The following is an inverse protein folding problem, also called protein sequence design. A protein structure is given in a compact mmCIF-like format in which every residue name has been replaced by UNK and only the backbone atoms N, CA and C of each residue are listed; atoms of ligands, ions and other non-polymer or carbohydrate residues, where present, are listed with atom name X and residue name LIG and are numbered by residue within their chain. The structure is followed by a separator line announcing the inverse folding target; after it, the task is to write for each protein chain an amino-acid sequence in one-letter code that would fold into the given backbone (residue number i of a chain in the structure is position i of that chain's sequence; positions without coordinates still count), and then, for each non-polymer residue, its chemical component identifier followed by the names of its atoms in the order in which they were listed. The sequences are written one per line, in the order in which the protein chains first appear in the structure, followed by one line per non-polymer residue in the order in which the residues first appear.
data_IF_402164268108
#
_entry.id   IF_402164268108
#
_cell.length_a   1.000
_cell.length_b   1.000
_cell.length_c   1.000
_cell.angle_alpha   90.00
_cell.angle_beta   90.00
_cell.angle_gamma   90.00
#
_symmetry.space_group_name_H-M   'P 1'
#
loop_
_entity.id
_entity.type
_entity.pdbx_description
1 polymer ?
#
# COMPACT_ATOMS: atom_id res chain seq x y z
N UNK A 1 14.44 -14.41 -22.67
CA UNK A 1 13.57 -15.11 -21.68
C UNK A 1 12.20 -15.32 -21.51
N UNK A 2 11.49 -15.61 -21.29
CA UNK A 2 10.06 -14.91 -21.19
C UNK A 2 9.78 -14.29 -19.60
N UNK A 3 8.72 -13.28 -19.72
CA UNK A 3 8.77 -12.83 -18.49
C UNK A 3 8.02 -13.65 -16.97
N UNK A 4 8.02 -14.77 -17.45
CA UNK A 4 7.46 -15.70 -16.65
C UNK A 4 8.72 -16.77 -15.99
N UNK A 5 9.23 -16.85 -17.00
CA UNK A 5 10.45 -17.54 -16.91
C UNK A 5 11.80 -16.38 -15.79
N UNK A 6 11.35 -15.14 -15.62
CA UNK A 6 12.35 -14.46 -15.30
C UNK A 6 11.85 -14.35 -13.90
N UNK A 7 10.29 -13.94 -13.51
CA UNK A 7 9.80 -14.15 -12.47
C UNK A 7 10.45 -15.31 -11.46
N UNK A 8 10.01 -16.63 -12.20
CA UNK A 8 10.02 -17.47 -11.76
C UNK A 8 11.96 -17.39 -10.99
N UNK A 9 12.70 -17.64 -11.79
CA UNK A 9 14.12 -16.98 -11.53
C UNK A 9 14.32 -16.40 -10.56
N UNK A 10 13.53 -15.13 -10.58
CA UNK A 10 13.58 -13.93 -9.45
C UNK A 10 13.13 -14.23 -8.01
N UNK A 11 11.94 -15.38 -8.10
CA UNK A 11 11.31 -15.89 -6.69
C UNK A 11 12.67 -17.34 -6.60
N UNK A 12 12.96 -17.91 -6.87
CA UNK A 12 13.72 -18.56 -6.84
C UNK A 12 15.28 -18.71 -5.86
N UNK A 13 15.79 -17.38 -6.66
CA UNK A 13 16.58 -15.92 -5.67
C UNK A 13 16.02 -15.71 -4.42
N UNK A 14 15.01 -15.39 -4.41
CA UNK A 14 14.37 -14.78 -3.27
C UNK A 14 14.65 -13.15 -3.47
N UNK A 15 14.59 -12.70 -4.67
CA UNK A 15 15.12 -11.54 -4.89
C UNK A 15 13.44 -10.74 -5.82
N UNK A 16 12.57 -11.75 -5.57
CA UNK A 16 11.09 -11.29 -5.90
C UNK A 16 10.73 -10.71 -4.76
N UNK A 17 10.08 -9.70 -4.99
CA UNK A 17 9.11 -8.52 -3.65
C UNK A 17 8.20 -8.33 -4.88
N UNK A 18 6.44 -8.86 -4.50
CA UNK A 18 5.08 -8.40 -4.82
C UNK A 18 4.88 -7.34 -3.67
N UNK A 19 4.23 -6.42 -4.79
CA UNK A 19 3.74 -5.12 -4.06
C UNK A 19 2.53 -5.10 -4.06
N UNK A 20 1.37 -4.90 -3.32
CA UNK A 20 0.37 -5.59 -3.42
C UNK A 20 -0.11 -4.04 -2.79
N UNK A 21 -1.07 -3.57 -3.68
CA UNK A 21 -2.63 -2.35 -4.03
C UNK A 21 -3.64 -3.10 -3.64
N UNK A 22 -4.75 -1.74 -3.16
CA UNK A 22 -6.22 -2.29 -2.92
C UNK A 22 -7.11 -2.85 -3.86
N UNK A 23 -6.53 -3.29 -5.47
CA UNK A 23 -7.52 -3.93 -6.39
C UNK A 23 -7.56 -5.22 -5.78
N UNK A 24 -6.67 -5.93 -5.30
CA UNK A 24 -7.06 -7.32 -4.07
C UNK A 24 -7.69 -7.20 -3.09
N UNK A 25 -7.55 -6.19 -2.54
CA UNK A 25 -8.83 -6.06 -1.25
C UNK A 25 -10.28 -5.51 -1.60
N UNK A 26 -10.44 -5.01 -2.24
CA UNK A 26 -11.72 -4.39 -3.02
C UNK A 26 -13.04 -5.06 -3.20
N UNK A 27 -12.81 -6.35 -4.32
CA UNK A 27 -13.33 -7.73 -4.40
C UNK A 27 -13.66 -8.44 -3.23
N UNK A 28 -13.02 -8.26 -1.69
CA UNK A 28 -13.38 -8.68 -0.73
C UNK A 28 -14.05 -8.32 0.26
N UNK A 29 -14.73 -6.95 -0.65
CA UNK A 29 -15.95 -5.43 0.03
C UNK A 29 -15.08 -4.82 1.09
N UNK A 30 -13.40 -4.43 1.26
CA UNK A 30 -13.36 -3.29 1.70
C UNK A 30 -13.24 -1.96 0.80
N UNK A 31 -13.43 -1.01 1.25
CA UNK A 31 -13.28 0.19 0.35
C UNK A 31 -12.41 0.99 -0.45
N UNK A 32 -12.70 1.37 -1.59
CA UNK A 32 -11.80 1.96 -2.04
C UNK A 32 -11.23 3.12 -1.26
N UNK A 33 -10.25 3.85 -1.82
CA UNK A 33 -9.94 5.41 -1.37
C UNK A 33 -11.21 6.45 -1.45
N UNK A 34 -11.55 5.97 -2.60
CA UNK A 34 -12.66 7.18 -3.02
C UNK A 34 -13.63 7.31 -1.69
N UNK A 35 -14.14 5.74 -1.28
CA UNK A 35 -15.49 5.29 -0.83
C UNK A 35 -14.97 5.89 0.75
N UNK A 36 -13.40 5.46 1.16
CA UNK A 36 -13.11 6.01 2.67
C UNK A 36 -13.03 7.53 3.03
N UNK A 37 -12.77 8.51 1.53
CA UNK A 37 -12.49 10.01 1.98
C UNK A 37 -14.34 10.51 1.98
N UNK A 38 -14.85 9.96 0.84
CA UNK A 38 -16.43 10.13 0.54
C UNK A 38 -16.88 9.68 2.17
N UNK A 39 -17.08 8.48 2.79
CA UNK A 39 -18.07 8.18 4.21
C UNK A 39 -16.95 8.86 5.35
N UNK A 40 -15.43 9.22 4.89
CA UNK A 40 -15.36 10.66 6.28
C UNK A 40 -15.82 11.81 5.94
N UNK A 41 -15.97 12.27 4.74
CA UNK A 41 -16.70 13.20 4.70
C UNK A 41 -18.01 13.45 5.10
N UNK A 42 -19.01 12.44 5.19
CA UNK A 42 -19.82 12.63 5.43
C UNK A 42 -20.26 12.04 7.15
N UNK A 43 -19.30 11.19 7.89
CA UNK A 43 -18.90 10.90 8.97
C UNK A 43 -18.65 12.34 10.17
N UNK A 44 -17.93 13.05 9.37
CA UNK A 44 -17.38 14.27 10.10
C UNK A 44 -18.28 15.17 9.69
N UNK A 45 -19.64 14.99 9.16
CA UNK A 45 -20.62 16.39 8.89
C UNK A 45 -19.82 17.94 8.32
N UNK A 46 -19.11 17.13 7.12
CA UNK A 46 -18.52 17.86 6.25
C UNK A 46 -19.79 19.34 5.66
N UNK A 47 -19.42 20.22 5.44
CA UNK A 47 -20.25 21.21 4.83
C UNK A 47 -20.90 21.07 3.00
N UNK A 48 -21.39 21.03 3.03
CA UNK A 48 -22.18 21.00 1.44
C UNK A 48 -21.17 21.27 0.40
N UNK A 49 -21.10 22.42 0.35
CA UNK A 49 -19.81 23.20 -0.54
C UNK A 49 -18.31 22.39 -0.30
N UNK A 50 -17.88 21.90 0.48
CA UNK A 50 -16.50 21.53 0.66
C UNK A 50 -16.67 19.73 0.31
N UNK A 51 -17.93 19.36 0.62
CA UNK A 51 -18.26 18.20 0.38
C UNK A 51 -18.01 17.97 -1.46
N UNK A 52 -18.62 18.82 -1.93
CA UNK A 52 -18.67 19.38 -3.55
C UNK A 52 -16.96 19.71 -4.54
N UNK A 53 -15.93 19.84 -3.32
CA UNK A 53 -14.38 20.08 -3.78
C UNK A 53 -14.26 18.65 -3.59
N UNK A 54 -14.08 18.18 -2.44
CA UNK A 54 -13.87 16.75 -2.49
C UNK A 54 -13.87 16.14 -3.71
N UNK A 55 -15.71 15.91 -4.07
CA UNK A 55 -15.86 15.41 -5.40
C UNK A 55 -15.03 15.59 -6.51
N UNK A 56 -15.27 17.11 -6.62
CA UNK A 56 -14.23 17.51 -7.69
C UNK A 56 -12.87 16.81 -7.64
N UNK A 57 -12.04 17.02 -6.50
CA UNK A 57 -10.76 15.98 -6.51
C UNK A 57 -10.53 14.77 -6.70
N UNK A 58 -11.64 13.94 -6.12
CA UNK A 58 -11.69 12.65 -6.63
C UNK A 58 -12.19 12.16 -8.04
N UNK A 59 -12.74 12.90 -8.54
CA UNK A 59 -13.45 13.14 -9.83
C UNK A 59 -11.66 13.27 -10.52
N UNK A 60 -11.09 13.64 -10.10
CA UNK A 60 -9.97 13.93 -11.02
C UNK A 60 -8.38 13.08 -10.46
N UNK A 61 -8.47 11.72 -9.49
CA UNK A 61 -7.76 11.05 -8.88
C UNK A 61 -6.98 11.65 -7.98
N UNK A 62 -7.37 12.90 -7.36
CA UNK A 62 -6.46 13.69 -6.42
C UNK A 62 -6.99 13.36 -5.28
N UNK A 63 -6.76 12.23 -4.57
CA UNK A 63 -7.33 11.67 -2.68
C UNK A 63 -6.39 12.26 -1.93
N UNK A 64 -5.25 13.04 -2.32
CA UNK A 64 -4.22 13.50 -1.04
C UNK A 64 -5.13 14.89 -1.24
N UNK A 65 -5.37 15.74 -1.95
CA UNK A 65 -6.10 17.18 -2.20
C UNK A 65 -7.42 17.10 -1.89
N UNK A 66 -8.12 15.81 -1.89
CA UNK A 66 -9.27 15.39 -1.07
C UNK A 66 -9.65 15.42 0.35
N UNK A 67 -8.74 14.92 0.98
CA UNK A 67 -8.39 14.51 2.53
C UNK A 67 -7.90 15.60 3.17
N UNK A 68 -6.54 16.94 2.17
CA UNK A 68 -6.44 18.18 2.81
C UNK A 68 -7.90 19.04 3.08
N UNK A 69 -9.10 18.55 1.89
CA UNK A 69 -9.97 19.31 2.10
C UNK A 69 -10.61 19.19 3.76
N UNK A 70 -11.03 17.85 3.93
CA UNK A 70 -11.62 17.27 5.01
C UNK A 70 -10.61 17.71 6.23
N UNK A 71 -9.25 18.05 6.53
CA UNK A 71 -8.45 18.26 7.22
C UNK A 71 -8.49 20.32 7.64
N UNK A 72 -9.02 20.55 6.55
CA UNK A 72 -9.32 21.91 6.28
C UNK A 72 -10.51 22.37 7.07
N UNK A 73 -10.93 21.67 7.24
CA UNK A 73 -12.46 21.45 7.75
C UNK A 73 -12.65 21.92 8.86
N UNK A 74 -11.22 21.31 9.78
CA UNK A 74 -11.20 21.01 11.04
C UNK A 74 -11.06 19.53 11.73
N UNK A 75 -11.43 18.85 10.86
CA UNK A 75 -11.05 17.40 11.56
C UNK A 75 -9.32 17.50 11.22
N UNK A 76 -8.94 16.82 12.72
CA UNK A 76 -7.38 16.46 12.71
C UNK A 76 -7.35 15.57 12.31
N UNK A 77 -6.22 15.33 11.76
CA UNK A 77 -5.04 14.37 10.93
C UNK A 77 -5.27 12.92 11.64
N UNK A 78 -5.09 12.85 13.28
CA UNK A 78 -5.49 11.40 14.31
C UNK A 78 -6.62 11.55 14.50
N UNK A 79 -8.04 12.22 14.02
CA UNK A 79 -9.23 11.51 14.00
C UNK A 79 -9.61 10.89 13.00
N UNK A 80 -9.06 11.31 11.85
CA UNK A 80 -9.45 10.92 10.18
C UNK A 80 -8.44 9.65 10.43
N UNK A 81 -7.63 9.58 11.05
CA UNK A 81 -7.07 8.06 10.79
C UNK A 81 -7.59 6.84 11.78
N UNK A 82 -8.29 7.38 12.99
CA UNK A 82 -8.93 6.54 13.79
C UNK A 82 -9.98 6.38 12.79
N UNK A 83 -11.07 6.92 12.49
CA UNK A 83 -11.94 6.62 11.85
C UNK A 83 -11.76 5.50 10.84
N UNK A 84 -10.52 6.23 9.65
CA UNK A 84 -10.03 5.03 8.37
C UNK A 84 -9.89 3.83 9.16
N UNK A 85 -8.99 3.27 10.41
CA UNK A 85 -8.67 2.63 10.65
C UNK A 85 -10.34 1.55 11.33
N UNK A 86 -10.58 1.89 12.05
CA UNK A 86 -12.54 1.78 12.47
C UNK A 86 -13.05 1.39 11.31
N UNK A 87 -13.33 2.17 10.09
CA UNK A 87 -14.32 1.89 9.42
C UNK A 87 -13.31 0.83 8.13
N UNK A 88 -12.13 0.39 8.33
CA UNK A 88 -11.62 -0.92 7.34
C UNK A 88 -11.76 -2.13 8.54
N UNK A 89 -11.57 -1.89 9.36
CA UNK A 89 -11.78 -3.00 10.65
C UNK A 89 -13.37 -3.33 10.41
N UNK A 90 -14.21 -2.95 10.46
CA UNK A 90 -15.94 -3.40 10.65
C UNK A 90 -16.10 -4.03 9.48
N UNK A 91 -15.18 -3.12 7.91
CA UNK A 91 -15.58 -3.40 6.36
C UNK A 91 -14.84 -5.16 6.46
N UNK A 92 -13.97 -5.23 7.33
CA UNK A 92 -12.95 -6.51 7.22
C UNK A 92 -13.78 -7.54 8.11
N UNK A 93 -14.06 -7.44 8.99
CA UNK A 93 -15.01 -8.18 9.82
C UNK A 93 -16.46 -8.47 8.85
N UNK A 94 -16.56 -8.03 7.89
CA UNK A 94 -18.23 -7.89 7.19
C UNK A 94 -17.78 -8.38 5.67
N UNK A 95 -16.38 -8.94 5.90
CA UNK A 95 -15.92 -9.57 4.63
C UNK A 95 -16.28 -11.04 4.38
N UNK A 96 -16.58 -11.19 3.02
CA UNK A 96 -16.71 -12.74 2.53
C UNK A 96 -16.00 -13.20 1.83
N UNK A 97 -14.73 -13.79 2.19
CA UNK A 97 -13.11 -14.59 1.54
C UNK A 97 -13.63 -15.41 1.35
N UNK A 98 -14.32 -15.90 0.15
CA UNK A 98 -14.59 -17.62 -0.09
C UNK A 98 -13.63 -17.85 -1.44
N UNK A 99 -13.14 -16.32 -2.01
CA UNK A 99 -11.92 -16.23 -3.33
C UNK A 99 -11.37 -15.16 -3.66
N UNK A 100 -10.49 -15.20 -3.30
CA UNK A 100 -9.44 -14.28 -3.31
C UNK A 100 -8.08 -14.42 -3.55
N UNK A 101 -7.26 -13.32 -4.39
CA UNK A 101 -6.07 -13.47 -4.58
C UNK A 101 -5.25 -13.74 -3.95
N UNK A 102 -5.19 -13.12 -2.22
CA UNK A 102 -4.12 -13.53 -0.92
C UNK A 102 -3.87 -15.17 -0.86
N UNK A 103 -5.32 -15.94 -1.12
CA UNK A 103 -4.76 -17.58 -0.67
C UNK A 103 -3.89 -17.58 -1.91
N UNK A 104 -3.16 -16.81 -3.01
CA UNK A 104 -2.34 -17.33 -3.69
C UNK A 104 -1.26 -16.80 -3.87
N UNK A 105 -1.20 -15.99 -2.73
CA UNK A 105 0.12 -15.03 -2.55
C UNK A 105 0.74 -15.82 -1.23
N UNK A 106 -0.17 -16.65 -0.26
CA UNK A 106 0.28 -17.54 0.84
C UNK A 106 0.55 -18.95 0.23
N UNK A 107 0.72 -19.20 -0.80
CA UNK A 107 1.44 -20.68 -1.76
C UNK A 107 2.95 -20.31 -1.86
N UNK A 108 3.24 -18.94 -2.14
CA UNK A 108 4.71 -19.06 -2.21
C UNK A 108 5.47 -19.14 -0.95
N UNK A 109 6.53 -20.28 -0.79
CA UNK A 109 6.95 -21.21 0.05
C UNK A 109 8.04 -20.12 1.06
N UNK A 110 8.76 -19.13 0.16
CA UNK A 110 9.57 -18.20 0.89
C UNK A 110 9.13 -16.88 0.31
N UNK A 111 8.92 -15.64 0.88
CA UNK A 111 8.65 -14.35 0.10
C UNK A 111 8.59 -13.10 0.91
N UNK A 112 8.94 -11.96 0.23
CA UNK A 112 8.69 -10.63 0.87
C UNK A 112 8.10 -10.18 0.13
N UNK A 113 6.97 -9.14 1.15
CA UNK A 113 5.68 -8.32 0.22
C UNK A 113 5.61 -6.79 0.65
N UNK A 114 5.58 -6.16 -0.38
CA UNK A 114 5.22 -4.55 -0.05
C UNK A 114 3.94 -4.22 0.16
N UNK A 115 3.37 -3.32 1.04
CA UNK A 115 1.79 -2.75 0.28
C UNK A 115 1.94 -1.44 0.61
N UNK A 116 0.90 -1.03 0.20
CA UNK A 116 0.27 0.49 0.39
C UNK A 116 -1.37 0.06 1.28
N UNK A 117 -1.75 -0.65 0.97
CA UNK A 117 -3.52 -1.53 1.58
C UNK A 117 -2.85 -1.22 3.75
N UNK A 118 -3.89 -0.67 3.73
CA UNK A 118 -4.32 -0.99 5.86
C UNK A 118 -4.79 -2.13 6.07
N UNK A 119 -5.13 -2.92 5.64
CA UNK A 119 -6.32 -3.90 6.21
C UNK A 119 -5.64 -5.41 6.86
N UNK A 120 -3.67 -5.67 6.20
CA UNK A 120 -3.35 -6.78 6.30
C UNK A 120 -3.83 -8.14 6.38
N UNK A 121 -4.32 -8.55 5.06
CA UNK A 121 -4.67 -9.55 4.48
C UNK A 121 -3.46 -10.40 4.11
N UNK A 122 -2.32 -10.18 3.81
CA UNK A 122 -1.52 -10.53 3.59
C UNK A 122 -0.95 -11.16 5.04
N UNK A 123 -0.81 -10.83 5.94
CA UNK A 123 -0.86 -11.41 7.79
C UNK A 123 -2.17 -12.32 7.77
N UNK A 124 -3.02 -12.33 7.45
CA UNK A 124 -3.83 -13.27 8.08
C UNK A 124 -3.63 -14.29 6.57
N UNK A 125 -3.71 -14.59 5.86
CA UNK A 125 -3.87 -15.39 5.00
C UNK A 125 -1.99 -16.31 4.66
N UNK A 126 -1.33 -15.50 4.57
CA UNK A 126 0.01 -15.84 4.70
C UNK A 126 0.70 -15.65 5.59
N UNK A 127 0.50 -15.50 6.70
CA UNK A 127 1.11 -15.75 8.12
C UNK A 127 1.85 -14.97 8.55
N UNK A 128 2.41 -13.82 7.32
CA UNK A 128 2.75 -12.77 7.46
C UNK A 128 3.94 -11.63 8.70
N UNK A 129 5.12 -12.20 8.92
CA UNK A 129 5.82 -11.65 9.90
C UNK A 129 5.46 -9.65 9.34
N UNK A 130 5.05 -8.83 10.04
CA UNK A 130 5.31 -7.35 9.92
C UNK A 130 6.52 -6.83 9.69
N UNK A 131 7.25 -6.40 9.19
CA UNK A 131 8.34 -5.26 9.52
C UNK A 131 8.26 -3.72 8.63
N UNK A 132 8.32 -3.30 10.28
CA UNK A 132 7.79 -1.53 10.06
C UNK A 132 8.96 -0.92 9.46
N UNK A 133 8.54 0.22 8.71
CA UNK A 133 9.62 1.12 7.93
C UNK A 133 10.68 1.57 8.80
N UNK A 134 10.22 1.51 9.84
CA UNK A 134 11.04 1.81 11.04
C UNK A 134 12.63 0.88 11.58
N UNK A 135 11.75 -0.08 11.46
CA UNK A 135 12.72 -1.52 11.68
C UNK A 135 13.76 -1.22 10.70
N UNK A 136 13.70 -0.88 9.13
CA UNK A 136 14.24 -1.18 7.96
C UNK A 136 15.35 -0.13 8.11
N UNK A 137 15.30 1.36 8.99
CA UNK A 137 16.15 2.42 9.48
C UNK A 137 17.42 1.10 9.97
N UNK A 138 17.28 0.65 11.13
CA UNK A 138 17.80 -0.31 11.85
C UNK A 138 18.36 -1.61 11.09
N UNK A 139 17.74 -2.18 10.23
CA UNK A 139 18.35 -3.39 9.73
C UNK A 139 19.22 -3.23 8.26
N UNK A 140 19.65 -3.54 8.46
CA UNK A 140 20.90 -4.10 6.71
C UNK A 140 19.48 -4.54 6.02
N UNK A 141 19.36 -4.73 4.54
CA UNK A 141 18.82 -5.18 3.64
C UNK A 141 18.70 -6.88 3.93
N UNK A 142 20.54 -7.24 4.15
CA UNK A 142 20.37 -8.53 4.23
C UNK A 142 20.27 -9.22 5.61
N UNK A 143 19.04 -8.65 5.92
CA UNK A 143 18.30 -8.96 7.42
C UNK A 143 17.12 -9.45 6.96
N UNK A 144 16.42 -8.44 6.17
CA UNK A 144 15.28 -8.70 5.31
C UNK A 144 14.53 -9.40 4.24
N UNK A 145 16.03 -9.90 3.67
CA UNK A 145 16.32 -10.78 2.68
C UNK A 145 16.19 -12.22 2.80
N UNK A 146 16.90 -12.48 4.17
CA UNK A 146 17.45 -13.26 4.88
C UNK A 146 17.18 -13.71 6.25
N UNK A 147 16.12 -13.09 6.72
CA UNK A 147 15.15 -13.64 7.35
C UNK A 147 14.18 -14.67 7.80
N UNK A 148 14.65 -14.90 9.00
CA UNK A 148 14.20 -16.47 9.44
C UNK A 148 12.96 -16.73 9.64
N UNK A 149 11.71 -16.31 9.39
CA UNK A 149 10.39 -15.78 8.73
C UNK A 149 10.58 -16.21 7.38
N UNK A 150 9.42 -17.26 6.69
CA UNK A 150 9.51 -17.44 5.08
C UNK A 150 8.38 -16.52 4.74
N UNK A 151 7.26 -15.88 5.34
CA UNK A 151 6.89 -14.89 4.89
C UNK A 151 7.08 -13.56 5.77
N UNK A 152 7.29 -12.19 5.01
CA UNK A 152 7.35 -10.83 5.71
C UNK A 152 6.65 -10.27 4.76
N UNK A 153 6.55 -8.78 5.34
CA UNK A 153 5.21 -8.07 4.69
C UNK A 153 5.83 -6.76 5.35
N UNK A 154 5.99 -5.51 4.48
CA UNK A 154 6.37 -3.90 4.66
C UNK A 154 5.15 -3.13 4.50
N UNK A 155 4.24 -3.05 5.49
CA UNK A 155 3.65 -1.88 4.79
C UNK A 155 3.89 -0.70 5.26
N UNK A 156 3.55 0.66 3.90
CA UNK A 156 4.47 1.48 3.37
C UNK A 156 3.70 2.36 3.68
N UNK A 157 2.38 2.29 4.59
CA UNK A 157 1.15 3.27 4.38
C UNK A 157 0.63 3.20 5.52
N UNK A 158 1.44 2.10 6.59
CA UNK A 158 0.68 1.41 7.93
C UNK A 158 0.19 0.75 7.87
N UNK A 159 -0.87 0.79 8.88
CA UNK A 159 -2.00 -0.27 9.17
C UNK A 159 -2.86 -0.35 10.01
N UNK A 160 -4.40 -0.45 9.73
CA UNK A 160 -5.34 -0.48 11.02
C UNK A 160 -4.59 -0.41 12.49
N UNK A 161 -4.23 -1.67 12.56
CA UNK A 161 -4.32 -2.05 13.79
C UNK A 161 -2.95 -0.64 14.66
N UNK A 162 -2.10 0.18 14.12
CA UNK A 162 -2.26 0.88 14.46
C UNK A 162 -2.21 2.11 13.73
N UNK A 163 -3.17 3.10 14.13
CA UNK A 163 -3.86 4.16 13.16
C UNK A 163 -2.60 5.41 12.81
N UNK A 164 -1.80 5.21 14.01
CA UNK A 164 -0.78 6.69 14.25
C UNK A 164 0.32 6.04 12.82
N UNK A 165 -0.32 5.01 12.51
CA UNK A 165 0.85 4.65 11.33
C UNK A 165 0.60 5.15 9.95
N UNK A 166 -0.67 5.30 9.68
CA UNK A 166 -1.40 5.62 8.44
C UNK A 166 -0.93 6.46 7.53
N UNK A 167 -0.45 6.17 6.84
CA UNK A 167 -0.07 7.28 5.71
C UNK A 167 -1.31 8.15 4.90
N UNK A 168 -2.35 9.29 4.94
CA UNK A 168 -3.26 9.34 4.02
C UNK A 168 -3.04 10.68 4.34
N UNK A 169 -2.23 11.20 4.72
CA UNK A 169 -2.12 13.18 4.17
C UNK A 169 -1.26 13.77 3.34
N UNK A 170 -1.40 14.80 2.48
CA UNK A 170 0.14 15.54 1.98
C UNK A 170 1.11 15.21 2.86
N UNK A 171 1.12 15.77 4.20
CA UNK A 171 2.03 16.09 4.90
C UNK A 171 2.71 14.16 5.44
N UNK A 172 1.50 13.01 5.94
CA UNK A 172 2.70 12.21 6.07
C UNK A 172 2.64 11.57 5.09
N UNK A 173 2.44 11.45 3.65
CA UNK A 173 3.40 11.35 2.52
C UNK A 173 4.77 12.16 2.50
N UNK A 174 4.98 13.61 2.26
CA UNK A 174 6.28 13.81 2.54
C UNK A 174 7.03 13.50 3.91
N UNK A 175 6.62 13.22 4.77
CA UNK A 175 7.36 12.42 5.79
C UNK A 175 8.03 11.30 5.42
N UNK A 176 7.09 10.80 4.96
CA UNK A 176 7.33 9.73 4.87
C UNK A 176 8.34 9.44 3.41
N UNK A 177 8.28 9.80 2.55
CA UNK A 177 8.71 9.83 1.14
C UNK A 177 9.79 10.47 0.81
N UNK A 178 10.57 11.91 1.68
CA UNK A 178 11.62 12.63 2.26
C UNK A 178 12.07 12.63 2.71
N UNK A 179 12.12 11.56 3.43
CA UNK A 179 13.11 11.16 4.26
C UNK A 179 14.19 10.74 3.64
N UNK A 180 15.32 10.80 4.31
CA UNK A 180 16.89 10.41 3.44
C UNK A 180 16.92 8.55 3.42
N UNK A 181 16.69 7.88 4.72
CA UNK A 181 16.45 6.56 5.15
C UNK A 181 15.60 5.76 4.15
N UNK A 182 14.01 6.67 4.24
CA UNK A 182 13.44 5.59 3.40
C UNK A 182 14.19 5.80 1.96
N UNK A 183 14.22 6.76 1.16
CA UNK A 183 15.06 6.95 0.06
C UNK A 183 16.51 6.17 -0.10
N UNK A 184 17.37 6.25 0.85
CA UNK A 184 18.22 4.89 0.65
C UNK A 184 17.93 3.48 0.96
N UNK A 185 16.89 3.18 1.73
CA UNK A 185 16.90 2.16 1.53
C UNK A 185 15.74 1.04 0.50
N UNK A 186 14.79 2.61 -0.08
CA UNK A 186 13.94 2.37 -1.29
C UNK A 186 15.28 2.00 -2.23
N UNK A 187 15.92 3.37 -2.78
CA UNK A 187 16.55 2.87 -3.42
C UNK A 187 17.99 1.43 -3.63
N UNK A 188 18.14 1.20 -2.30
CA UNK A 188 19.08 -0.53 -1.98
C UNK A 188 17.99 -1.25 -2.72
N UNK A 189 17.02 -1.76 -2.13
CA UNK A 189 15.96 -2.67 -2.65
C UNK A 189 15.90 -2.82 -3.63
N UNK A 190 15.89 -1.28 -4.93
CA UNK A 190 15.17 -1.60 -6.29
C UNK A 190 16.47 -1.85 -6.66
N UNK A 191 17.40 -1.82 -6.69
CA UNK A 191 18.61 -2.65 -6.95
C UNK A 191 18.78 -4.01 -7.13
N UNK A 192 18.47 -4.54 -6.02
CA UNK A 192 18.96 -6.03 -5.76
C UNK A 192 17.17 -6.81 -5.80
N UNK A 193 16.10 -6.05 -5.96
CA UNK A 193 15.02 -7.11 -5.96
C UNK A 193 14.57 -6.55 -7.15
N UNK A 194 13.41 -7.53 -8.06
CA UNK A 194 12.49 -7.70 -8.50
C UNK A 194 10.94 -7.28 -7.98
N UNK A 195 10.61 -6.03 -8.36
CA UNK A 195 9.30 -5.69 -8.04
C UNK A 195 7.73 -6.40 -8.46
N UNK A 196 6.97 -7.12 -8.73
CA UNK A 196 5.77 -7.44 -9.31
C UNK A 196 4.91 -7.26 -8.37
N UNK A 197 3.90 -5.63 -9.35
CA UNK A 197 2.92 -4.54 -8.44
C UNK A 197 2.22 -5.47 -9.14
N UNK A 198 0.91 -5.40 -8.31
CA UNK A 198 -0.71 -6.20 -8.38
C UNK A 198 -1.86 -5.35 -7.43
N UNK A 199 -2.37 -5.02 -8.17
CA UNK A 199 -3.93 -4.79 -7.73
C UNK A 199 -3.61 -3.22 -7.47
N UNK A 200 -2.71 -2.40 -8.80
CA UNK A 200 -2.35 -1.17 -8.72
C UNK A 200 -3.78 -0.23 -10.13
N UNK A 201 -4.62 0.58 -9.48
CA UNK A 201 -4.74 0.95 -10.85
C UNK A 201 -3.81 1.94 -11.82
N UNK A 202 -2.76 2.69 -10.87
CA UNK A 202 -2.07 3.54 -11.09
C UNK A 202 -2.61 4.74 -11.72
N UNK A 203 -3.65 5.46 -11.30
CA UNK A 203 -4.49 6.19 -11.47
C UNK A 203 -4.30 7.27 -9.92
N UNK A 204 -3.41 7.01 -9.24
CA UNK A 204 -3.00 7.94 -8.36
C UNK A 204 -1.79 8.11 -8.33
N UNK A 205 -1.79 9.69 -8.91
CA UNK A 205 -1.08 10.97 -9.42
C UNK A 205 0.49 10.52 -8.32
N UNK A 206 0.37 10.18 -7.30
CA UNK A 206 1.12 10.22 -5.99
C UNK A 206 2.29 8.83 -5.92
N UNK A 207 1.72 7.70 -6.22
CA UNK A 207 1.61 6.67 -6.66
C UNK A 207 2.73 6.69 -8.04
N UNK A 208 2.40 6.78 -8.90
CA UNK A 208 2.41 7.11 -10.18
C UNK A 208 3.88 7.41 -10.16
N UNK A 209 4.25 8.86 -9.82
CA UNK A 209 5.38 9.96 -8.93
C UNK A 209 6.38 8.90 -8.61
N UNK A 210 6.24 8.53 -7.28
CA UNK A 210 7.18 7.54 -6.88
C UNK A 210 7.16 6.14 -7.65
N UNK A 211 6.48 5.79 -8.71
CA UNK A 211 7.11 4.90 -9.23
C UNK A 211 7.84 5.29 -10.42
N UNK A 212 7.95 6.20 -11.35
CA UNK A 212 8.46 7.25 -11.96
C UNK A 212 9.90 7.27 -11.43
N UNK A 213 9.91 7.88 -10.47
CA UNK A 213 11.26 7.62 -9.88
C UNK A 213 11.95 6.26 -9.76
N UNK A 214 11.31 5.65 -9.71
CA UNK A 214 11.45 4.12 -9.47
C UNK A 214 12.05 3.47 -10.45
N UNK A 215 11.55 3.67 -11.81
CA UNK A 215 11.57 3.29 -13.01
C UNK A 215 12.33 3.66 -14.29
N UNK A 216 12.55 5.07 -13.86
CA UNK A 216 13.16 5.73 -14.66
C UNK A 216 15.07 5.89 -13.91
N UNK A 217 15.40 5.18 -13.19
CA UNK A 217 17.10 5.52 -12.87
C UNK A 217 17.51 4.12 -13.10
N UNK A 218 17.40 2.70 -13.37
CA UNK A 218 18.31 1.78 -13.47
C UNK A 218 17.95 0.90 -14.34
N UNK A 219 18.55 -0.65 -14.84
CA UNK A 219 18.65 -1.28 -15.38
C UNK A 219 17.47 -2.36 -14.95
N UNK A 220 17.39 -2.22 -13.44
CA UNK A 220 16.50 -3.76 -12.64
C UNK A 220 15.02 -3.77 -13.73
N UNK A 221 13.99 -5.12 -14.33
CA UNK A 221 13.14 -5.16 -14.53
C UNK A 221 11.84 -5.19 -13.51
N UNK A 222 10.97 -4.29 -13.56
CA UNK A 222 10.13 -4.38 -12.48
C UNK A 222 8.61 -4.83 -13.59
N UNK A 223 8.00 -5.63 -13.05
CA UNK A 223 6.50 -6.26 -14.02
C UNK A 223 4.98 -5.74 -13.18
N UNK A 224 4.53 -5.71 -14.04
CA UNK A 224 3.28 -5.14 -13.26
C UNK A 224 1.57 -6.58 -14.00
N UNK A 225 1.35 -6.63 -12.73
CA UNK A 225 0.06 -7.25 -13.21
C UNK A 225 -1.23 -6.73 -13.61
N UNK A 226 -1.81 -6.86 -14.93
CA UNK A 226 -3.16 -5.98 -15.06
C UNK A 226 -4.47 -7.38 -15.36
N UNK A 227 -5.44 -6.97 -14.68
CA UNK A 227 -6.46 -7.80 -15.52
C UNK A 227 -6.86 -7.32 -17.08
N UNK A 228 -7.02 -8.28 -17.68
CA UNK A 228 -7.57 -8.25 -18.96
C UNK A 228 -8.84 -8.59 -19.41
N UNK A 229 -9.64 -7.73 -18.43
CA UNK A 229 -10.91 -7.85 -18.45
C UNK A 229 -11.56 -6.52 -19.69
#
# INVERSE_FOLDING_TARGET
MDNIQILQECYSRVTLIPVVGSGLSIPMGLPSWRELIEKSADYFSISDEKKECICKCLDRNEYLDATDVILKAGVSDQMLREYIAKSMTEAKENSNSVDNNYLDLALFSKIRYMTTNYDQYINDFAEAKTFCLEDLENMQINQFAYSAYDHVVIPLHGEISRPESIVLSRDSYQKLYNTDSFKFEFEHMRTHFTFLFMGFSFEDKYIQKLFDKILHHYQAQHFILFDKS
#
